data_IF_611715874990
#
_entry.id   IF_611715874990
#
_cell.length_a   1.000
_cell.length_b   1.000
_cell.length_c   1.000
_cell.angle_alpha   90.00
_cell.angle_beta   90.00
_cell.angle_gamma   90.00
#
_symmetry.space_group_name_H-M   'P 1'
#
loop_
_entity.id
_entity.type
_entity.pdbx_description
1 polymer ?
#
# COMPACT_ATOMS: atom_id res chain seq x y z
N UNK A 1 4.74 15.89 -2.91
CA UNK A 1 5.51 14.15 -2.55
C UNK A 1 5.47 13.40 -3.98
N UNK A 2 6.37 12.91 -4.76
CA UNK A 2 6.72 12.15 -5.58
C UNK A 2 6.81 11.08 -5.35
N UNK A 3 6.55 10.20 -6.55
CA UNK A 3 6.31 8.81 -6.70
C UNK A 3 6.06 8.06 -7.82
N UNK A 4 6.64 6.92 -7.58
CA UNK A 4 6.17 5.55 -8.71
C UNK A 4 5.64 4.31 -8.66
N UNK A 5 4.62 4.16 -9.64
CA UNK A 5 3.92 3.18 -8.94
C UNK A 5 4.16 1.91 -10.24
N UNK A 6 4.11 0.57 -9.43
CA UNK A 6 4.63 -0.62 -10.77
C UNK A 6 3.74 -1.50 -9.97
N UNK A 7 2.89 -2.52 -10.92
CA UNK A 7 2.10 -3.55 -10.12
C UNK A 7 3.21 -4.98 -10.54
N UNK A 8 3.68 -5.78 -9.26
CA UNK A 8 4.29 -6.88 -10.02
C UNK A 8 3.58 -8.22 -10.15
N UNK A 9 3.21 -7.81 -11.79
CA UNK A 9 2.47 -8.90 -12.58
C UNK A 9 3.48 -10.46 -13.29
N UNK A 10 4.50 -9.87 -13.04
CA UNK A 10 4.99 -10.57 -13.85
C UNK A 10 6.70 -11.17 -13.32
N UNK A 11 7.59 -12.37 -13.36
CA UNK A 11 8.62 -12.21 -13.24
C UNK A 11 9.13 -13.34 -11.83
N UNK A 12 9.81 -13.98 -11.26
CA UNK A 12 10.38 -13.96 -10.24
C UNK A 12 9.46 -14.03 -9.14
N UNK A 13 9.05 -14.64 -8.37
CA UNK A 13 8.11 -14.18 -6.86
C UNK A 13 7.03 -12.84 -7.11
N UNK A 14 6.96 -13.00 -8.11
CA UNK A 14 5.66 -11.82 -8.56
C UNK A 14 3.94 -12.33 -7.85
N UNK A 15 3.57 -11.27 -6.98
CA UNK A 15 2.70 -11.54 -6.22
C UNK A 15 1.59 -10.94 -6.76
N UNK A 16 1.79 -10.05 -7.54
CA UNK A 16 0.22 -9.54 -8.22
C UNK A 16 -0.59 -8.45 -7.66
N UNK A 17 0.69 -8.18 -7.06
CA UNK A 17 0.67 -6.78 -5.74
C UNK A 17 0.36 -5.40 -6.58
N UNK A 18 0.21 -3.97 -6.08
CA UNK A 18 0.55 -2.83 -6.75
C UNK A 18 1.54 -2.35 -4.96
N UNK A 19 3.04 -1.90 -6.13
CA UNK A 19 3.96 -1.20 -4.99
C UNK A 19 3.72 -0.08 -5.88
N UNK A 20 4.14 1.20 -4.74
CA UNK A 20 5.28 2.22 -5.15
C UNK A 20 6.05 2.73 -4.11
N UNK A 21 7.17 3.33 -5.24
CA UNK A 21 7.90 3.85 -4.24
C UNK A 21 7.57 5.37 -4.17
N UNK A 22 7.59 6.15 -2.91
CA UNK A 22 7.09 7.17 -2.31
C UNK A 22 8.47 8.00 -1.97
N UNK A 23 8.46 9.67 -2.27
CA UNK A 23 9.95 9.71 -2.48
C UNK A 23 8.97 11.74 -1.48
N UNK A 24 9.17 11.70 0.29
CA UNK A 24 8.64 12.80 0.86
C UNK A 24 10.29 14.39 0.31
N UNK A 25 9.39 15.31 0.37
CA UNK A 25 10.20 16.44 0.17
C UNK A 25 11.47 16.32 1.05
N UNK A 26 11.16 16.23 2.81
CA UNK A 26 12.04 15.94 3.58
C UNK A 26 12.28 14.81 3.99
N UNK A 27 13.10 14.61 4.53
CA UNK A 27 13.72 13.29 5.10
C UNK A 27 13.13 13.27 6.50
N UNK A 28 12.32 11.76 6.36
CA UNK A 28 11.36 11.34 7.30
C UNK A 28 11.66 9.83 8.21
N UNK A 29 10.79 9.79 8.97
CA UNK A 29 11.51 8.65 9.98
C UNK A 29 10.73 7.37 9.61
N UNK A 30 11.05 6.14 9.39
CA UNK A 30 10.54 5.10 9.33
C UNK A 30 8.91 4.93 10.57
N UNK A 31 8.88 5.50 11.51
CA UNK A 31 7.73 5.79 11.63
C UNK A 31 6.27 6.63 11.10
N UNK A 32 7.04 7.90 10.74
CA UNK A 32 6.41 8.59 9.94
C UNK A 32 5.87 7.83 8.25
N UNK A 33 6.96 7.53 7.60
CA UNK A 33 6.59 6.60 6.56
C UNK A 33 5.89 5.26 6.57
N UNK A 34 5.61 4.88 8.26
CA UNK A 34 4.86 3.66 8.31
C UNK A 34 3.18 4.56 8.43
N UNK A 35 3.24 5.54 9.08
CA UNK A 35 1.63 6.56 9.15
C UNK A 35 1.38 6.88 7.87
N UNK A 36 2.52 7.74 6.73
CA UNK A 36 1.89 7.62 5.27
C UNK A 36 1.44 6.67 4.94
N UNK A 37 2.06 5.19 5.10
CA UNK A 37 1.73 4.01 4.57
C UNK A 37 0.27 3.84 4.88
N UNK A 38 -0.08 3.52 6.06
CA UNK A 38 -1.39 3.29 6.28
C UNK A 38 -2.37 4.07 6.26
N UNK A 39 -2.34 5.72 5.81
CA UNK A 39 -3.20 6.70 5.81
C UNK A 39 -3.55 6.56 4.16
N UNK A 40 -2.85 5.85 3.66
CA UNK A 40 -2.61 5.37 1.81
C UNK A 40 -3.44 3.92 1.76
N UNK A 41 -3.99 3.26 2.66
CA UNK A 41 -4.69 1.84 2.85
C UNK A 41 -3.45 1.24 2.74
N UNK A 42 -2.15 1.20 2.52
CA UNK A 42 -1.04 0.15 1.89
C UNK A 42 -0.54 0.16 3.62
N UNK A 43 0.69 -0.80 3.41
CA UNK A 43 1.85 -1.24 4.23
C UNK A 43 3.22 -0.96 3.71
N UNK A 44 3.86 -0.55 4.50
CA UNK A 44 5.71 -0.66 4.09
C UNK A 44 5.82 -1.76 3.52
N UNK A 45 6.22 -2.20 2.41
CA UNK A 45 7.20 -3.65 1.65
C UNK A 45 7.68 -4.39 2.29
N UNK A 46 7.49 -5.64 2.31
CA UNK A 46 8.78 -6.62 2.72
C UNK A 46 9.55 -7.21 1.94
N UNK A 47 10.87 -7.32 2.19
CA UNK A 47 11.71 -8.03 1.66
C UNK A 47 12.28 -9.30 1.74
N UNK A 48 11.02 -10.20 1.88
CA UNK A 48 11.40 -11.42 2.60
C UNK A 48 12.32 -12.37 1.92
N UNK A 49 12.89 -12.18 0.74
CA UNK A 49 13.94 -13.17 -0.18
C UNK A 49 14.20 -12.52 -1.19
N UNK A 50 15.34 -12.96 -2.23
CA UNK A 50 15.73 -12.37 -3.17
C UNK A 50 14.53 -11.20 -4.38
N UNK A 51 13.83 -12.51 -4.69
CA UNK A 51 13.38 -11.84 -5.88
C UNK A 51 12.28 -10.72 -5.17
N UNK A 52 12.02 -10.41 -4.12
CA UNK A 52 11.10 -9.52 -3.76
C UNK A 52 12.38 -8.14 -3.33
N UNK A 53 13.22 -8.36 -2.78
CA UNK A 53 14.60 -7.29 -2.72
C UNK A 53 14.69 -6.73 -4.02
N UNK A 54 15.13 -7.64 -5.31
CA UNK A 54 15.47 -7.12 -6.50
C UNK A 54 14.22 -6.45 -7.28
N UNK A 55 13.23 -7.30 -6.81
CA UNK A 55 11.82 -6.10 -7.51
C UNK A 55 11.99 -4.58 -6.73
N UNK A 56 12.11 -4.81 -5.18
CA UNK A 56 11.76 -3.25 -4.77
C UNK A 56 12.57 -2.38 -4.84
N UNK A 57 14.09 -3.07 -5.33
CA UNK A 57 15.49 -1.96 -5.77
C UNK A 57 14.97 -1.98 -7.28
N UNK A 58 14.30 -2.68 -8.28
CA UNK A 58 14.07 -2.26 -9.55
C UNK A 58 13.00 -1.19 -9.52
N UNK A 59 12.04 -1.21 -8.69
CA UNK A 59 10.91 0.05 -8.30
C UNK A 59 12.27 1.34 -7.87
N UNK A 60 12.81 1.10 -6.84
CA UNK A 60 13.58 1.94 -6.07
C UNK A 60 14.64 2.66 -7.00
N UNK A 61 14.31 3.52 -7.59
CA UNK A 61 14.96 3.97 -9.25
C UNK A 61 15.11 5.43 -9.36
N UNK A 62 15.90 5.99 -9.22
CA UNK A 62 15.94 7.78 -9.73
C UNK A 62 16.06 8.57 -8.29
N UNK A 63 16.23 10.05 -8.52
CA UNK A 63 16.80 11.14 -7.85
C UNK A 63 15.81 10.69 -6.63
N UNK A 64 16.42 10.82 -4.87
CA UNK A 64 15.74 11.15 -3.76
C UNK A 64 15.33 9.43 -3.07
N UNK A 65 15.50 8.77 -4.37
CA UNK A 65 15.39 7.21 -3.71
C UNK A 65 16.56 6.57 -2.52
N UNK A 66 17.94 7.05 -2.84
CA UNK A 66 18.72 6.53 -2.11
C UNK A 66 20.01 8.02 -1.85
N UNK A 67 18.80 9.04 -0.67
CA UNK A 67 19.67 9.80 -0.25
C UNK A 67 20.23 9.58 0.91
N UNK A 68 21.66 9.35 0.93
CA UNK A 68 22.27 8.40 1.59
C UNK A 68 21.87 6.95 2.03
N UNK A 69 20.90 6.59 2.49
CA UNK A 69 19.74 5.26 2.26
C UNK A 69 18.60 5.32 2.02
N UNK A 70 18.16 4.20 1.94
CA UNK A 70 16.65 3.73 2.02
C UNK A 70 16.70 3.37 0.00
N UNK A 71 14.91 3.22 0.44
CA UNK A 71 14.02 3.02 1.36
C UNK A 71 13.81 2.91 2.21
N UNK A 72 13.07 3.02 3.13
CA UNK A 72 12.57 2.58 4.07
C UNK A 72 11.51 1.54 3.48
N UNK A 73 11.58 0.64 4.03
CA UNK A 73 10.92 -0.80 3.89
C UNK A 73 10.41 -1.16 5.16
N UNK A 74 9.43 -2.62 5.15
CA UNK A 74 8.83 -2.42 6.47
C UNK A 74 9.18 -3.56 7.66
N UNK A 75 10.23 -3.30 7.31
CA UNK A 75 11.14 -4.45 8.41
C UNK A 75 11.47 -3.77 9.89
N UNK A 76 11.15 -4.44 10.80
CA UNK A 76 11.44 -3.75 12.07
C UNK A 76 11.79 -4.74 13.09
N UNK A 77 12.27 -3.90 14.48
CA UNK A 77 12.58 -4.84 15.49
C UNK A 77 12.34 -3.97 16.30
N UNK A 78 11.25 -4.57 17.76
CA UNK A 78 11.25 -3.40 18.98
C UNK A 78 11.97 -4.40 20.00
N UNK A 79 12.48 -3.98 20.42
CA UNK A 79 13.19 -4.37 22.25
C UNK A 79 12.07 -5.80 22.58
N UNK A 80 12.75 -6.96 22.52
CA UNK A 80 13.07 -8.04 23.12
C UNK A 80 11.88 -8.67 22.13
N UNK A 81 11.68 -8.51 20.80
CA UNK A 81 11.14 -9.47 19.61
C UNK A 81 12.39 -9.84 19.06
N UNK A 82 11.75 -10.89 17.37
CA UNK A 82 12.39 -10.47 16.64
C UNK A 82 12.53 -10.18 15.48
N UNK A 83 12.99 -9.47 14.61
CA UNK A 83 12.93 -9.07 13.43
C UNK A 83 11.66 -9.38 12.47
N UNK A 84 10.73 -8.72 12.34
CA UNK A 84 9.64 -8.71 11.55
C UNK A 84 8.88 -8.04 10.58
N UNK A 85 8.13 -8.24 10.09
CA UNK A 85 7.62 -7.15 8.24
C UNK A 85 6.42 -7.27 8.99
N UNK A 86 6.21 -5.72 8.31
CA UNK A 86 4.45 -5.07 8.69
C UNK A 86 3.19 -6.10 7.41
N UNK A 87 4.01 -6.25 6.85
CA UNK A 87 3.13 -7.33 5.76
C UNK A 87 2.94 -8.90 6.62
N UNK A 88 3.14 -8.96 7.77
CA UNK A 88 3.11 -10.59 7.81
C UNK A 88 4.64 -11.50 7.43
N UNK A 89 5.21 -11.04 6.34
CA UNK A 89 5.74 -12.28 5.86
C UNK A 89 6.75 -12.81 7.07
N UNK A 90 7.44 -14.06 6.47
CA UNK A 90 8.56 -14.84 7.56
C UNK A 90 9.71 -13.78 7.26
N UNK A 91 10.54 -13.40 8.08
CA UNK A 91 11.47 -12.65 8.27
C UNK A 91 12.48 -14.02 8.03
N UNK A 92 13.57 -13.68 7.21
CA UNK A 92 14.88 -14.57 7.04
C UNK A 92 15.90 -13.56 6.50
N UNK A 93 16.83 -13.52 7.26
CA UNK A 93 18.24 -12.55 7.58
C UNK A 93 19.16 -12.71 6.68
N UNK A 94 18.95 -12.77 5.12
CA UNK A 94 19.76 -13.12 4.56
C UNK A 94 20.12 -11.97 3.85
N UNK A 95 20.01 -10.74 3.67
CA UNK A 95 20.25 -9.47 3.02
C UNK A 95 21.23 -8.70 3.67
N UNK A 96 21.28 -9.35 5.10
CA UNK A 96 21.83 -7.60 6.05
C UNK A 96 23.98 -7.46 5.21
N UNK A 97 23.84 -6.08 5.46
CA UNK A 97 24.88 -5.06 5.19
C UNK A 97 26.31 -6.25 5.75
N UNK A 98 27.42 -6.11 5.31
CA UNK A 98 28.52 -6.54 6.59
C UNK A 98 28.80 -5.39 8.01
N UNK A 99 28.43 -6.99 8.93
CA UNK A 99 28.28 -6.10 10.08
C UNK A 99 26.84 -5.57 11.02
N UNK A 100 26.16 -6.06 10.27
CA UNK A 100 24.93 -5.16 10.35
C UNK A 100 24.36 -6.98 10.60
N UNK A 101 22.86 -6.65 11.62
CA UNK A 101 22.52 -5.34 12.08
C UNK A 101 23.40 -5.26 13.34
N UNK A 102 24.39 -3.62 13.70
CA UNK A 102 25.00 -3.39 14.21
C UNK A 102 24.40 -3.15 15.65
N UNK A 103 23.47 -2.80 16.16
CA UNK A 103 22.93 -2.15 17.54
C UNK A 103 21.22 -2.75 17.69
N UNK A 104 20.69 -3.28 16.58
CA UNK A 104 19.17 -3.98 16.73
C UNK A 104 18.77 -4.53 18.17
N UNK A 105 19.95 -5.45 18.93
CA UNK A 105 20.11 -6.86 19.77
C UNK A 105 19.37 -5.61 21.16
N UNK A 106 19.29 -4.83 21.93
CA UNK A 106 19.02 -4.13 23.13
C UNK A 106 18.06 -2.26 22.61
N UNK A 107 17.77 -2.17 21.17
CA UNK A 107 16.91 -1.19 20.68
C UNK A 107 15.99 -1.02 19.66
N UNK A 108 15.06 -0.73 19.80
CA UNK A 108 14.25 -0.63 18.40
C UNK A 108 14.83 -0.03 17.38
N UNK A 109 14.17 -0.79 16.11
CA UNK A 109 14.96 -0.59 14.68
C UNK A 109 14.36 -0.80 13.78
N UNK A 110 14.69 -0.31 12.65
CA UNK A 110 13.52 -0.38 11.20
C UNK A 110 14.82 -0.79 9.99
N UNK A 111 14.53 -1.44 9.10
CA UNK A 111 15.14 -1.61 7.77
C UNK A 111 15.36 -0.83 6.92
N UNK A 112 15.91 -0.36 5.92
CA UNK A 112 16.18 0.75 5.40
C UNK A 112 17.42 -0.03 3.96
N UNK A 113 16.87 -0.12 2.65
CA UNK A 113 17.47 -0.66 1.80
C UNK A 113 19.09 0.17 1.55
N UNK A 114 19.72 -0.77 1.65
CA UNK A 114 21.55 -0.17 1.54
C UNK A 114 21.80 0.32 0.31
N UNK A 115 22.99 1.30 0.10
CA UNK A 115 23.31 2.07 -0.63
C UNK A 115 23.10 3.32 -0.66
N UNK A 116 23.98 4.09 -1.29
CA UNK A 116 24.39 5.76 -1.65
C UNK A 116 23.97 5.74 -3.27
N UNK A 117 22.84 6.46 -3.43
CA UNK A 117 22.02 7.09 -5.16
C UNK A 117 21.77 6.11 -5.56
N UNK A 118 22.36 4.85 -5.24
CA UNK A 118 21.63 3.40 -6.10
C UNK A 118 21.52 2.42 -4.88
N UNK A 119 21.00 1.37 -5.29
CA UNK A 119 21.10 -0.45 -4.14
C UNK A 119 22.56 -0.90 -4.45
N UNK A 120 22.35 -1.38 -3.54
CA UNK A 120 24.27 -1.94 -3.15
C UNK A 120 23.48 -3.57 -2.52
N UNK A 121 21.97 -3.97 -2.66
CA UNK A 121 21.89 -4.97 -2.49
C UNK A 121 21.97 -5.80 -1.52
N UNK A 122 21.68 -4.67 -0.16
CA UNK A 122 22.22 -5.44 1.28
C UNK A 122 20.79 -4.25 2.05
N UNK A 123 20.63 -5.33 3.42
CA UNK A 123 19.89 -4.54 4.17
C UNK A 123 20.27 -3.20 5.20
N UNK A 124 20.18 -2.28 5.93
CA UNK A 124 20.75 -1.57 6.83
C UNK A 124 19.51 -1.45 7.88
N UNK A 125 19.75 -1.42 8.94
CA UNK A 125 19.40 -0.80 10.49
C UNK A 125 19.72 0.25 11.49
N UNK A 126 18.86 0.78 11.40
CA UNK A 126 18.16 2.23 11.74
C UNK A 126 18.94 2.21 13.19
N UNK A 127 19.97 3.27 13.20
CA UNK A 127 20.36 3.33 15.03
C UNK A 127 19.51 4.11 15.38
N UNK A 128 19.71 4.21 17.05
CA UNK A 128 19.51 4.80 18.12
C UNK A 128 17.57 5.23 17.87
N UNK A 129 16.80 4.31 18.03
CA UNK A 129 15.09 4.31 17.79
C UNK A 129 15.05 4.61 16.15
N UNK A 130 13.34 4.19 15.71
CA UNK A 130 13.65 4.27 14.33
C UNK A 130 13.82 5.69 13.60
N UNK A 131 14.41 6.24 14.29
CA UNK A 131 14.01 7.87 13.89
C UNK A 131 15.17 8.65 13.86
N UNK A 132 16.60 8.21 14.11
CA UNK A 132 17.73 8.96 14.57
C UNK A 132 18.81 8.42 13.71
N UNK A 133 18.77 8.83 12.28
CA UNK A 133 20.25 8.49 11.53
C UNK A 133 20.31 8.38 10.27
N UNK A 134 19.10 8.39 9.82
CA UNK A 134 19.00 8.41 8.37
C UNK A 134 18.51 9.35 8.09
N UNK A 135 19.06 9.88 6.74
CA UNK A 135 18.53 11.33 5.60
C UNK A 135 17.15 10.86 4.61
N UNK A 136 17.17 9.41 4.82
CA UNK A 136 15.88 9.05 3.67
C UNK A 136 14.87 9.35 4.15
N UNK A 137 14.23 9.94 2.71
CA UNK A 137 12.93 10.76 2.56
C UNK A 137 11.87 9.59 1.27
N UNK A 138 12.24 8.01 0.93
CA UNK A 138 12.05 7.60 0.54
C UNK A 138 11.30 6.42 1.34
N UNK A 139 9.95 5.57 0.68
CA UNK A 139 9.79 4.40 1.40
C UNK A 139 9.07 3.51 0.35
N UNK A 140 9.23 1.95 -0.16
CA UNK A 140 8.08 1.68 -0.72
C UNK A 140 7.30 0.95 -0.02
N UNK A 141 6.04 1.38 -0.31
CA UNK A 141 4.73 0.77 0.07
C UNK A 141 3.97 -0.27 -1.07
N UNK A 142 3.45 -0.97 -0.15
CA UNK A 142 2.44 -2.02 -0.90
C UNK A 142 0.92 -2.36 -0.14
N UNK A 143 0.12 -2.16 -1.57
CA UNK A 143 -1.07 -2.80 -1.09
C UNK A 143 -1.64 -4.10 -1.02
N UNK A 144 -2.60 -4.36 -0.74
CA UNK A 144 -3.37 -5.87 -0.63
C UNK A 144 -4.42 -5.69 -1.31
N UNK A 145 -4.87 -4.40 -0.94
CA UNK A 145 -6.02 -4.56 -1.83
C UNK A 145 -5.93 -2.90 -2.71
N UNK A 146 -6.10 -3.09 -3.95
CA UNK A 146 -6.12 -1.53 -4.95
C UNK A 146 -7.17 -0.78 -4.79
N UNK A 147 -7.72 0.40 -4.24
CA UNK A 147 -8.94 0.94 -5.27
C UNK A 147 -8.26 1.55 -5.96
N UNK A 148 -8.67 1.42 -7.59
CA UNK A 148 -8.16 2.07 -8.78
C UNK A 148 -9.61 2.19 -9.95
N UNK A 149 -10.46 2.81 -9.68
CA UNK A 149 -11.60 2.82 -9.71
C UNK A 149 -11.32 3.60 -11.32
N UNK A 150 -10.47 4.46 -12.14
CA UNK A 150 -10.17 5.05 -13.26
C UNK A 150 -9.22 3.35 -14.27
N UNK A 151 -9.05 2.51 -13.36
CA UNK A 151 -7.96 1.79 -13.82
C UNK A 151 -6.77 1.88 -14.57
N UNK A 152 -6.32 3.29 -14.05
CA UNK A 152 -5.07 3.91 -14.71
C UNK A 152 -3.24 3.03 -13.76
N UNK A 153 -4.01 2.06 -12.96
CA UNK A 153 -2.76 1.21 -12.48
C UNK A 153 -1.94 2.14 -11.16
N UNK A 154 -2.63 3.43 -11.08
CA UNK A 154 -2.13 4.10 -9.76
C UNK A 154 -3.51 3.99 -8.38
N UNK A 155 -3.32 3.46 -7.73
CA UNK A 155 -4.33 3.69 -6.25
C UNK A 155 -4.95 5.01 -6.01
N UNK A 156 -6.10 5.52 -6.01
CA UNK A 156 -6.70 6.21 -5.44
C UNK A 156 -6.29 6.90 -4.54
N UNK A 157 -6.02 6.20 -3.46
CA UNK A 157 -5.96 7.16 -2.49
C UNK A 157 -4.23 7.86 -1.98
N UNK A 158 -3.35 7.17 -3.19
CA UNK A 158 -2.25 7.78 -4.17
C UNK A 158 -2.23 8.84 -4.40
N UNK A 159 -3.14 9.07 -5.50
CA UNK A 159 -3.48 10.51 -6.35
C UNK A 159 -4.11 11.56 -5.51
N UNK A 160 -4.71 10.98 -4.16
CA UNK A 160 -5.32 11.94 -3.59
C UNK A 160 -4.35 12.45 -2.87
N UNK A 161 -3.63 11.68 -2.11
CA UNK A 161 -2.74 12.00 -1.16
C UNK A 161 -1.74 13.47 -2.02
N UNK A 162 -1.29 13.18 -2.93
CA UNK A 162 -0.51 14.12 -4.09
C UNK A 162 -1.56 15.29 -4.69
N UNK A 163 -2.43 15.03 -5.16
CA UNK A 163 -3.92 16.64 -5.19
C UNK A 163 -5.04 15.94 -4.21
N UNK A 164 -5.33 16.73 -3.15
CA UNK A 164 -6.52 16.14 -2.25
C UNK A 164 -7.48 16.99 -3.01
N UNK A 165 -7.42 17.67 -4.05
CA UNK A 165 -8.68 18.28 -4.96
C UNK A 165 -9.39 17.45 -6.11
N UNK A 166 -8.73 16.18 -6.08
CA UNK A 166 -9.24 14.96 -6.40
C UNK A 166 -10.48 14.21 -6.01
N UNK A 167 -10.05 14.50 -4.38
CA UNK A 167 -11.70 14.18 -3.72
C UNK A 167 -12.42 15.34 -2.85
N UNK A 168 -13.12 16.03 -3.86
CA UNK A 168 -13.85 17.04 -3.01
C UNK A 168 -14.67 17.02 -2.20
N UNK A 169 -15.07 15.26 -2.15
CA UNK A 169 -15.66 15.16 -0.90
C UNK A 169 -15.52 14.46 0.33
N UNK A 170 -14.08 13.96 0.15
CA UNK A 170 -13.66 13.39 1.37
C UNK A 170 -13.73 12.38 1.12
N UNK A 171 -14.59 11.22 0.18
CA UNK A 171 -15.26 10.17 0.30
C UNK A 171 -13.83 9.08 -0.04
N UNK A 172 -12.85 9.13 -0.02
CA UNK A 172 -11.86 8.72 -0.47
C UNK A 172 -11.31 8.09 -1.86
N UNK A 173 -12.10 8.70 -2.56
CA UNK A 173 -11.82 7.52 -4.26
C UNK A 173 -11.55 9.46 -5.29
N UNK A 174 -11.66 9.47 -6.11
CA UNK A 174 -11.41 10.48 -7.21
C UNK A 174 -12.55 10.92 -7.20
N UNK A 175 -12.99 12.19 -7.71
CA UNK A 175 -14.15 12.60 -8.18
C UNK A 175 -14.21 12.24 -9.64
N UNK A 176 -13.29 12.16 -10.30
CA UNK A 176 -13.22 11.26 -11.87
C UNK A 176 -13.89 10.08 -11.87
N UNK A 177 -13.72 9.31 -10.43
CA UNK A 177 -14.44 7.93 -10.28
C UNK A 177 -15.93 7.68 -11.03
N UNK A 178 -16.45 7.09 -11.56
CA UNK A 178 -18.19 6.64 -11.30
C UNK A 178 -18.45 7.13 -9.50
N UNK A 179 -20.04 7.64 -10.13
CA UNK A 179 -20.24 7.92 -8.21
C UNK A 179 -20.48 6.42 -8.00
N UNK A 180 -19.58 6.36 -6.36
CA UNK A 180 -20.57 4.59 -6.03
C UNK A 180 -22.06 4.70 -6.14
N UNK A 181 -22.28 3.85 -7.22
CA UNK A 181 -23.56 4.07 -7.89
C UNK A 181 -24.14 3.59 -6.58
N UNK A 182 -25.70 3.68 -6.54
CA UNK A 182 -26.60 3.10 -5.34
C UNK A 182 -26.48 1.49 -5.58
N UNK A 183 -26.17 0.94 -6.87
CA UNK A 183 -26.13 -0.39 -6.81
C UNK A 183 -24.74 -1.55 -6.52
N UNK A 184 -23.79 -0.13 -6.25
CA UNK A 184 -22.23 -0.85 -6.00
C UNK A 184 -22.23 -0.77 -4.17
N UNK A 185 -22.65 -1.91 -3.57
CA UNK A 185 -23.05 -2.12 -2.62
C UNK A 185 -21.94 -2.47 -1.00
N UNK A 186 -20.87 -2.89 -1.95
CA UNK A 186 -19.77 -3.02 -1.00
C UNK A 186 -18.91 -2.20 -1.26
N UNK A 187 -18.72 -0.91 -2.35
CA UNK A 187 -18.19 0.24 -2.54
C UNK A 187 -17.22 0.00 -2.37
N UNK A 188 -16.53 -0.64 -3.49
CA UNK A 188 -15.47 -0.93 -4.21
C UNK A 188 -14.94 -0.62 -5.41
N UNK A 189 -15.61 0.25 -5.87
CA UNK A 189 -15.93 1.66 -7.48
C UNK A 189 -16.48 0.36 -8.31
N UNK A 190 -17.26 -0.88 -8.10
CA UNK A 190 -17.63 -1.61 -9.13
C UNK A 190 -19.47 -2.21 -8.80
N UNK A 191 -19.79 -2.69 -9.63
CA UNK A 191 -20.86 -3.32 -9.55
C UNK A 191 -21.04 -4.61 -10.76
N UNK A 192 -20.82 -5.95 -9.72
CA UNK A 192 -20.65 -6.71 -9.63
C UNK A 192 -21.19 -8.43 -8.96
N UNK A 193 -20.53 -9.35 -8.76
CA UNK A 193 -20.71 -10.33 -8.63
C UNK A 193 -20.80 -10.12 -6.71
N UNK A 194 -19.99 -9.51 -6.34
CA UNK A 194 -19.89 -9.31 -4.65
C UNK A 194 -21.62 -8.66 -4.42
N UNK A 195 -21.61 -7.18 -4.94
CA UNK A 195 -22.71 -6.93 -4.85
C UNK A 195 -23.99 -7.24 -5.44
N UNK A 196 -24.19 -8.22 -6.61
CA UNK A 196 -25.34 -9.40 -6.80
C UNK A 196 -25.40 -10.25 -5.16
N UNK A 197 -24.07 -10.71 -4.78
CA UNK A 197 -24.32 -11.59 -3.45
C UNK A 197 -24.83 -10.34 -2.12
N UNK A 198 -24.04 -9.31 -2.01
CA UNK A 198 -24.94 -8.46 -1.06
C UNK A 198 -26.91 -8.38 -1.14
N UNK A 199 -27.14 -7.93 -2.48
CA UNK A 199 -28.35 -7.94 -2.73
C UNK A 199 -29.01 -8.97 -2.48
N UNK A 200 -28.69 -10.45 -2.97
CA UNK A 200 -29.76 -11.53 -2.30
C UNK A 200 -29.63 -11.97 -1.31
N UNK A 201 -28.76 -11.57 -0.56
CA UNK A 201 -28.64 -11.64 0.81
C UNK A 201 -29.59 -11.02 1.82
N UNK A 202 -30.07 -9.73 0.87
CA UNK A 202 -31.26 -9.26 1.76
C UNK A 202 -32.63 -9.01 0.75
N UNK A 203 -32.61 -10.24 -0.01
CA UNK A 203 -33.57 -10.75 -0.75
C UNK A 203 -34.98 -10.29 0.06
N UNK A 204 -36.52 -10.06 -0.87
CA UNK A 204 -37.73 -9.53 -0.29
C UNK A 204 -37.47 -9.49 1.38
N UNK A 205 -36.33 -8.79 1.77
CA UNK A 205 -36.66 -7.87 3.33
C UNK A 205 -35.73 -6.48 3.01
N UNK A 206 -35.59 -5.74 3.93
CA UNK A 206 -34.91 -4.54 4.16
C UNK A 206 -33.34 -5.04 4.08
N UNK A 207 -32.87 -3.53 3.61
CA UNK A 207 -30.95 -4.17 4.16
C UNK A 207 -30.37 -3.26 2.72
N UNK A 208 -28.98 -3.40 2.53
CA UNK A 208 -28.36 -2.36 1.62
C UNK A 208 -28.62 -2.54 0.46
N UNK A 209 -29.56 -3.87 0.10
CA UNK A 209 -29.90 -4.06 -1.42
C UNK A 209 -31.01 -3.35 -2.11
N UNK A 210 -31.92 -2.51 -1.29
CA UNK A 210 -32.43 -1.65 -1.34
C UNK A 210 -32.12 -0.24 -2.13
N UNK A 211 -32.01 -0.08 -3.25
CA UNK A 211 -30.80 0.44 -4.63
C UNK A 211 -32.14 1.48 -4.59
N UNK A 212 -33.41 1.22 -4.67
CA UNK A 212 -34.78 2.35 -5.06
C UNK A 212 -35.18 3.11 -4.10
N UNK A 213 -35.06 2.69 -2.91
CA UNK A 213 -35.04 2.99 -1.51
C UNK A 213 -36.78 2.69 -1.21
N UNK A 214 -37.62 1.91 -1.76
CA UNK A 214 -38.93 1.61 -1.58
C UNK A 214 -38.89 0.46 -0.45
N UNK A 215 -38.07 0.34 0.28
CA UNK A 215 -38.34 -0.81 1.95
C UNK A 215 -38.38 -1.98 1.68
N UNK A 216 -38.27 -2.07 0.27
CA UNK A 216 -37.95 -4.15 0.25
C UNK A 216 -37.01 -4.39 -0.80
N UNK A 217 -35.39 -5.05 -0.56
CA UNK A 217 -34.99 -5.50 -1.87
C UNK A 217 -35.65 -6.63 -2.77
N UNK A 218 -35.80 -6.57 -3.79
CA UNK A 218 -36.61 -7.34 -4.89
C UNK A 218 -36.22 -7.02 -6.38
N UNK A 219 -37.06 -7.69 -7.19
CA UNK A 219 -36.57 -7.73 -8.82
C UNK A 219 -36.00 -6.36 -9.42
N UNK A 220 -36.74 -4.92 -8.46
CA UNK A 220 -36.52 -3.93 -9.30
C UNK A 220 -35.16 -3.12 -8.41
N UNK A 221 -34.48 -3.61 -7.35
CA UNK A 221 -33.53 -4.08 -7.13
C UNK A 221 -32.03 -4.21 -8.13
N UNK A 222 -32.29 -5.59 -7.92
CA UNK A 222 -31.51 -6.69 -9.32
C UNK A 222 -31.36 -5.99 -10.52
N UNK A 223 -32.58 -5.44 -11.29
CA UNK A 223 -33.00 -4.83 -12.51
C UNK A 223 -32.03 -3.54 -12.22
N UNK A 224 -31.37 -2.62 -10.79
CA UNK A 224 -31.27 -1.29 -11.13
C UNK A 224 -29.72 -2.21 -10.69
N UNK A 225 -29.08 -3.13 -10.17
CA UNK A 225 -27.94 -3.62 -10.06
C UNK A 225 -27.40 -4.45 -10.87
N UNK A 226 -28.06 -5.20 -12.01
CA UNK A 226 -28.04 -5.80 -13.49
C UNK A 226 -27.68 -4.34 -14.31
N UNK A 227 -28.51 -3.31 -14.32
CA UNK A 227 -28.54 -2.30 -15.40
C UNK A 227 -27.38 -1.31 -15.11
N UNK A 228 -26.61 -1.76 -13.89
CA UNK A 228 -25.11 -0.84 -13.58
C UNK A 228 -24.39 -1.75 -13.57
N UNK A 229 -24.18 -3.04 -13.92
CA UNK A 229 -22.65 -4.11 -14.25
C UNK A 229 -21.26 -3.65 -14.70
N UNK A 230 -20.44 -3.94 -14.07
CA UNK A 230 -19.41 -2.96 -14.52
C UNK A 230 -18.18 -4.23 -14.14
#
# INVERSE_FOLDING_TARGET
MDYRVQRWTAGPGADGRTYAIVIASEPWSWREALANATSLGASLAATPDSNALGFAMGLATGSGAYDCAGPWVGGFHFAGNGWQWTTGAAFVPFAWAPSRPAQAIMLDSAICLGGTDAPDGTWIDSLAGPDAGFATRSAIVVWNVTTDCDANGIPDQLQIAVNPNLDADNNGLLDSCPPIGPADLDGNGRVDGADLGLLLGNYNGPGVGDINHDGIVNGADLGLLLGAWS
#
